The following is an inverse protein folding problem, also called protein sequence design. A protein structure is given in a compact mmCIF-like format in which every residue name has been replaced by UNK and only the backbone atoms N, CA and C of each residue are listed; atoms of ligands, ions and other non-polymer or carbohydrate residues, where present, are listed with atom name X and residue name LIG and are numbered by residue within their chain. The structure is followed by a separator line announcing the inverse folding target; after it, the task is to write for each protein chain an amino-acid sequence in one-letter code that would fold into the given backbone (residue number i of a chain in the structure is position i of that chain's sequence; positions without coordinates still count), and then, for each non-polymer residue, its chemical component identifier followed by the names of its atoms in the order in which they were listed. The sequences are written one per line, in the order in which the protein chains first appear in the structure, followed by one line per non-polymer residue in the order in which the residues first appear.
data_IF_193336709017
#
_entry.id   IF_193336709017
#
_cell.length_a   1.000
_cell.length_b   1.000
_cell.length_c   1.000
_cell.angle_alpha   90.00
_cell.angle_beta   90.00
_cell.angle_gamma   90.00
#
_symmetry.space_group_name_H-M   'P 1'
#
loop_
_entity.id
_entity.type
_entity.pdbx_description
1 polymer ?
#
# COMPACT_ATOMS: atom_id res chain seq x y z
N UNK A 1 18.97 -14.71 3.99
CA UNK A 1 20.33 -13.95 4.58
C UNK A 1 20.05 -12.87 5.46
N UNK A 2 19.67 -13.16 7.13
CA UNK A 2 19.51 -12.22 7.76
C UNK A 2 20.59 -10.90 7.79
N UNK A 3 20.11 -9.92 7.02
CA UNK A 3 21.12 -8.38 7.38
C UNK A 3 20.83 -8.45 8.72
N UNK A 4 21.38 -7.80 9.41
CA UNK A 4 20.90 -6.89 10.78
C UNK A 4 21.53 -5.85 10.26
N UNK A 5 20.39 -4.63 10.84
CA UNK A 5 20.92 -3.72 10.27
C UNK A 5 22.05 -3.01 10.51
N UNK A 6 23.31 -2.26 9.17
CA UNK A 6 24.12 -2.01 9.85
C UNK A 6 24.27 -0.67 11.20
N UNK A 7 25.11 -1.21 12.07
CA UNK A 7 25.01 0.12 13.04
C UNK A 7 25.51 1.03 12.67
N UNK A 8 25.13 1.93 11.26
CA UNK A 8 25.45 3.23 11.32
C UNK A 8 24.07 3.31 11.23
N UNK A 9 22.88 2.38 10.72
CA UNK A 9 21.45 2.80 10.23
C UNK A 9 20.48 3.15 11.35
N UNK A 10 20.72 2.44 12.92
CA UNK A 10 20.45 2.53 13.94
C UNK A 10 20.45 3.97 14.92
N UNK A 11 22.02 4.55 14.08
CA UNK A 11 21.83 5.87 14.67
C UNK A 11 22.00 6.65 13.87
N UNK A 12 21.11 6.71 12.74
CA UNK A 12 20.50 7.50 12.14
C UNK A 12 19.02 7.43 12.18
N UNK A 13 18.04 6.47 12.11
CA UNK A 13 16.94 6.41 12.76
C UNK A 13 16.45 7.42 14.19
N UNK A 14 17.84 7.19 14.77
CA UNK A 14 17.52 7.88 16.07
C UNK A 14 17.70 9.62 16.15
N UNK A 15 18.10 9.74 15.06
CA UNK A 15 18.51 11.33 14.79
C UNK A 15 17.41 12.01 14.27
N UNK A 16 16.74 13.65 14.31
CA UNK A 16 16.04 13.58 13.58
C UNK A 16 16.33 14.13 12.44
N UNK A 17 15.28 14.25 10.75
CA UNK A 17 15.44 13.65 10.19
C UNK A 17 15.92 15.23 9.11
N UNK A 18 15.55 16.26 9.87
CA UNK A 18 16.32 17.78 9.76
C UNK A 18 17.54 17.31 10.17
N UNK A 19 18.21 17.33 10.55
CA UNK A 19 19.55 16.90 10.48
C UNK A 19 20.50 15.79 9.83
N UNK A 20 19.57 15.41 8.76
CA UNK A 20 20.52 14.28 8.30
C UNK A 20 20.96 15.01 6.44
N UNK A 21 21.91 14.78 6.45
CA UNK A 21 21.71 14.97 4.73
C UNK A 21 21.10 14.34 3.78
N UNK A 22 20.69 14.33 2.43
CA UNK A 22 19.92 14.08 1.82
C UNK A 22 19.87 12.22 1.34
N UNK A 23 21.48 11.96 1.33
CA UNK A 23 22.11 10.98 0.90
C UNK A 23 22.06 10.20 2.26
N UNK A 24 21.72 10.28 3.25
CA UNK A 24 20.98 10.00 4.48
C UNK A 24 19.67 9.59 4.63
N UNK A 25 19.09 10.08 4.60
CA UNK A 25 17.64 10.48 3.89
C UNK A 25 16.94 9.00 3.46
N UNK A 26 17.83 9.08 2.24
CA UNK A 26 17.36 8.11 1.27
C UNK A 26 17.66 6.82 2.11
N UNK A 27 18.72 6.48 2.23
CA UNK A 27 19.01 5.55 2.95
C UNK A 27 18.08 5.13 4.12
N UNK A 28 17.74 5.77 4.73
CA UNK A 28 16.69 5.62 5.67
C UNK A 28 15.46 5.28 5.56
N UNK A 29 14.86 6.15 4.21
CA UNK A 29 13.40 5.87 3.56
C UNK A 29 13.50 4.43 2.73
N UNK A 30 14.74 3.89 2.20
CA UNK A 30 15.32 2.86 1.80
C UNK A 30 14.60 1.29 2.66
N UNK A 31 15.45 1.62 4.09
CA UNK A 31 15.51 0.68 5.38
C UNK A 31 14.46 0.93 6.06
N UNK A 32 12.81 1.94 5.90
CA UNK A 32 11.98 1.79 6.37
C UNK A 32 10.98 0.99 5.29
N UNK A 33 11.11 1.06 4.29
CA UNK A 33 10.36 0.40 3.21
C UNK A 33 10.89 -0.82 2.75
N UNK A 34 12.28 -1.59 3.46
CA UNK A 34 12.38 -2.28 3.09
C UNK A 34 12.30 -3.48 4.44
N UNK A 35 12.23 -3.01 5.44
CA UNK A 35 12.37 -3.88 6.65
C UNK A 35 11.04 -2.99 7.97
N UNK A 36 10.63 -2.30 7.67
CA UNK A 36 9.28 -1.56 7.96
C UNK A 36 7.95 -2.43 7.49
N UNK A 37 6.64 -1.50 7.89
CA UNK A 37 5.50 -2.36 8.29
C UNK A 37 5.20 -2.33 6.37
N UNK A 38 5.70 -1.66 5.73
CA UNK A 38 5.57 -1.11 4.49
C UNK A 38 6.10 -2.03 3.36
N UNK A 39 7.20 -3.28 3.88
CA UNK A 39 8.12 -3.96 3.29
C UNK A 39 6.35 -5.74 2.50
N UNK A 40 5.67 -5.75 3.27
CA UNK A 40 4.64 -6.34 3.00
C UNK A 40 4.16 -5.78 1.43
N UNK A 41 4.01 -4.88 0.91
CA UNK A 41 4.31 -3.74 -0.49
C UNK A 41 5.52 -4.42 -0.88
N UNK A 42 5.80 -4.29 -0.41
CA UNK A 42 7.44 -4.32 -1.16
C UNK A 42 7.49 -6.17 -2.07
N UNK A 43 7.36 -6.49 -0.94
CA UNK A 43 7.25 -8.16 -1.11
C UNK A 43 6.31 -8.77 -2.16
N UNK A 44 4.96 -7.91 -2.10
CA UNK A 44 3.32 -8.34 -2.93
C UNK A 44 4.10 -7.52 -4.46
N UNK A 45 4.78 -6.38 -4.41
CA UNK A 45 5.06 -5.77 -5.57
C UNK A 45 6.00 -6.91 -6.36
N UNK A 46 7.48 -7.36 -6.13
CA UNK A 46 8.06 -8.31 -6.34
C UNK A 46 7.80 -9.73 -6.55
N UNK A 47 6.82 -10.53 -5.89
CA UNK A 47 6.43 -11.31 -6.29
C UNK A 47 5.25 -11.71 -7.48
N UNK A 48 4.82 -10.44 -7.17
CA UNK A 48 3.61 -10.26 -8.12
C UNK A 48 2.38 -10.54 -7.61
N UNK A 49 2.11 -10.73 -6.10
CA UNK A 49 1.26 -11.26 -5.45
C UNK A 49 0.03 -10.40 -5.85
N UNK A 50 -1.58 -10.82 -5.52
CA UNK A 50 -2.67 -10.15 -5.39
C UNK A 50 -2.42 -9.19 -4.02
N UNK A 51 -3.21 -8.62 -3.79
CA UNK A 51 -3.47 -7.14 -2.40
C UNK A 51 -4.90 -7.51 -2.37
N UNK A 52 -5.90 -7.51 -1.31
CA UNK A 52 -6.84 -6.96 -1.24
C UNK A 52 -6.74 -5.67 -0.06
N UNK A 53 -7.21 -4.49 -1.28
CA UNK A 53 -7.24 -2.97 -0.39
C UNK A 53 -8.58 -2.62 -0.26
N UNK A 54 -8.36 -2.17 1.23
CA UNK A 54 -9.77 -1.44 2.17
C UNK A 54 -10.11 0.01 1.76
N UNK A 55 -10.78 0.79 1.50
CA UNK A 55 -10.70 1.95 1.20
C UNK A 55 -11.67 2.76 1.87
N UNK A 56 -11.37 3.76 2.17
CA UNK A 56 -12.50 4.53 3.03
C UNK A 56 -13.60 4.95 2.46
N UNK A 57 -14.35 4.91 1.62
CA UNK A 57 -15.41 4.78 1.07
C UNK A 57 -15.99 3.58 0.95
N UNK A 58 -16.10 2.61 1.71
CA UNK A 58 -16.30 0.92 1.98
C UNK A 58 -16.35 0.42 0.25
N UNK A 59 -15.30 0.88 -0.42
CA UNK A 59 -14.87 0.20 -1.61
C UNK A 59 -13.19 -1.10 -1.23
N UNK A 60 -13.45 -2.46 -1.99
CA UNK A 60 -12.31 -2.96 -1.88
C UNK A 60 -11.88 -3.14 -3.34
N UNK A 61 -10.66 -2.97 -3.24
CA UNK A 61 -9.61 -3.42 -4.47
C UNK A 61 -9.13 -4.15 -4.19
N UNK A 62 -9.40 -5.42 -5.20
CA UNK A 62 -8.59 -7.24 -5.34
C UNK A 62 -7.57 -6.28 -6.29
N UNK A 63 -6.25 -6.31 -6.40
CA UNK A 63 -5.06 -5.62 -7.65
C UNK A 63 -4.42 -6.21 -7.60
N UNK A 64 -2.73 -5.99 -8.53
CA UNK A 64 -1.55 -6.35 -8.11
C UNK A 64 -0.86 -5.46 -8.21
N UNK A 65 0.10 -5.20 -7.46
CA UNK A 65 1.11 -3.67 -7.19
C UNK A 65 2.03 -3.40 -7.64
N UNK A 66 2.11 -2.71 -8.99
CA UNK A 66 3.28 -2.36 -9.74
C UNK A 66 4.39 -1.47 -8.93
N UNK A 67 4.01 -0.35 -8.64
CA UNK A 67 4.60 0.32 -8.09
C UNK A 67 4.07 0.86 -6.55
N UNK A 68 4.89 1.01 -5.67
CA UNK A 68 4.10 2.24 -4.00
C UNK A 68 5.10 3.21 -3.96
N UNK A 69 5.08 3.92 -2.81
CA UNK A 69 5.85 4.86 -2.30
C UNK A 69 5.57 5.32 -0.83
N UNK A 70 6.24 6.10 -0.02
CA UNK A 70 6.01 5.93 1.18
C UNK A 70 4.72 6.64 2.02
N UNK A 71 3.82 6.93 1.24
CA UNK A 71 2.98 7.66 1.36
C UNK A 71 1.24 6.82 0.88
N UNK A 72 1.87 5.87 0.60
CA UNK A 72 1.08 4.20 0.33
C UNK A 72 0.28 4.98 -0.82
N UNK A 73 0.86 5.65 -1.62
CA UNK A 73 0.08 5.74 -3.47
C UNK A 73 0.67 4.48 -4.31
N UNK A 74 -0.25 4.05 -4.73
CA UNK A 74 0.22 2.71 -5.46
C UNK A 74 -0.77 2.71 -6.77
N UNK A 75 0.32 2.60 -7.76
CA UNK A 75 0.27 1.50 -9.04
C UNK A 75 -0.17 0.11 -9.44
N UNK A 76 -1.54 0.34 -9.51
CA UNK A 76 -2.18 -0.85 -9.39
C UNK A 76 -2.48 -1.59 -11.55
N UNK A 77 -2.64 -2.84 -11.09
CA UNK A 77 -2.58 -3.07 -12.24
C UNK A 77 -3.44 -4.33 -11.90
N UNK A 78 -4.55 -4.61 -12.97
CA UNK A 78 -6.13 -5.39 -13.19
C UNK A 78 -6.34 -5.33 -12.10
N UNK A 79 -7.14 -3.97 -11.62
CA UNK A 79 -7.75 -4.02 -10.63
C UNK A 79 -9.32 -4.33 -10.32
N UNK A 80 -9.35 -5.32 -9.81
CA UNK A 80 -11.51 -5.39 -9.51
C UNK A 80 -11.70 -4.24 -7.92
N UNK A 81 -12.47 -3.79 -9.06
CA UNK A 81 -12.81 -2.87 -8.00
C UNK A 81 -14.55 -3.36 -7.47
N UNK A 82 -14.78 -3.71 -6.12
CA UNK A 82 -16.02 -3.78 -5.72
C UNK A 82 -16.55 -2.87 -4.17
N UNK A 83 -18.23 -2.88 -4.57
CA UNK A 83 -18.84 -2.03 -2.96
C UNK A 83 -19.98 -2.46 -3.63
N UNK A 84 -20.62 -2.41 -2.56
CA UNK A 84 -22.69 -2.95 -2.02
C UNK A 84 -23.41 -1.55 -2.46
N UNK A 85 -23.98 -1.48 -2.91
CA UNK A 85 -25.36 -0.55 -3.32
C UNK A 85 -26.52 -0.72 -2.78
N UNK A 86 -27.25 0.13 -1.73
CA UNK A 86 -28.07 0.20 -1.10
C UNK A 86 -29.30 0.42 -1.34
N UNK A 87 -30.27 -0.26 -2.22
CA UNK A 87 -31.27 0.72 -2.96
C UNK A 87 -32.03 1.91 -2.12
N UNK A 88 -32.51 3.01 -3.25
CA UNK A 88 -33.28 4.29 -1.96
C UNK A 88 -34.37 3.94 -1.91
N UNK A 89 -34.88 3.55 -0.80
CA UNK A 89 -36.14 3.03 -0.81
C UNK A 89 -36.54 1.87 -0.45
N UNK A 90 -36.32 1.00 -0.57
CA UNK A 90 -36.80 -0.57 0.21
C UNK A 90 -35.45 -0.66 0.98
N UNK A 91 -36.14 -1.72 1.83
CA UNK A 91 -35.80 -2.97 2.80
C UNK A 91 -35.19 -4.08 1.88
N UNK A 92 -34.78 -3.63 0.69
CA UNK A 92 -33.86 -4.92 -0.16
C UNK A 92 -32.55 -5.01 0.50
N UNK A 93 -32.07 -6.25 -0.06
CA UNK A 93 -31.01 -6.72 0.22
C UNK A 93 -29.78 -5.88 -0.74
N UNK A 94 -28.83 -5.83 -0.15
CA UNK A 94 -27.62 -4.59 -0.37
C UNK A 94 -27.18 -5.51 -2.03
N UNK A 95 -27.26 -4.83 -3.02
CA UNK A 95 -26.39 -5.62 -4.58
C UNK A 95 -24.76 -5.29 -4.67
N UNK A 96 -24.29 -6.41 -4.81
CA UNK A 96 -22.69 -6.51 -5.29
C UNK A 96 -22.47 -5.83 -6.52
N UNK A 97 -21.35 -5.05 -6.50
CA UNK A 97 -20.85 -4.55 -7.72
C UNK A 97 -19.69 -4.99 -7.72
N UNK A 98 -19.11 -4.69 -9.02
CA UNK A 98 -18.09 -4.53 -9.35
C UNK A 98 -17.32 -4.20 -10.79
N UNK A 99 -16.26 -3.60 -11.32
CA UNK A 99 -15.62 -3.23 -11.68
C UNK A 99 -14.35 -3.55 -12.04
N UNK A 100 -13.86 -3.73 -14.15
CA UNK A 100 -12.45 -4.14 -13.98
C UNK A 100 -11.74 -2.59 -14.53
N UNK A 101 -10.51 -2.51 -13.58
CA UNK A 101 -10.25 -1.24 -14.86
C UNK A 101 -8.32 -2.07 -14.61
N UNK A 102 -8.19 -2.17 -15.93
CA UNK A 102 -6.96 -2.75 -16.23
C UNK A 102 -5.47 -1.96 -15.59
N UNK A 103 -5.40 -0.65 -15.23
CA UNK A 103 -4.61 -0.09 -14.71
C UNK A 103 -5.44 1.29 -13.74
N UNK A 104 -4.40 1.26 -12.66
CA UNK A 104 -5.02 2.87 -11.73
C UNK A 104 -4.30 3.36 -10.97
N UNK A 105 -4.26 4.40 -10.54
CA UNK A 105 -3.16 5.37 -9.23
C UNK A 105 -3.77 5.30 -8.30
N UNK A 106 -3.52 4.76 -7.28
CA UNK A 106 -4.88 4.96 -5.86
C UNK A 106 -3.84 6.00 -5.46
N UNK A 107 -4.01 6.90 -4.72
CA UNK A 107 -3.71 8.08 -4.02
C UNK A 107 -3.69 6.85 -1.83
N UNK A 108 -2.88 7.25 -1.40
CA UNK A 108 -2.94 6.62 -0.30
C UNK A 108 -3.50 7.15 0.98
N UNK A 109 -4.38 8.34 1.17
CA UNK A 109 -5.16 8.81 1.69
C UNK A 109 -6.50 8.34 1.83
N UNK A 110 -6.39 6.94 1.18
CA UNK A 110 -7.94 6.67 0.92
C UNK A 110 -7.91 4.87 1.45
N UNK A 111 -6.97 4.50 1.75
CA UNK A 111 -6.48 3.13 2.07
C UNK A 111 -6.52 2.94 3.26
N UNK A 112 -7.33 2.59 3.80
CA UNK A 112 -7.10 2.31 5.27
C UNK A 112 -6.61 0.25 5.73
N UNK A 113 -6.37 -0.42 4.69
CA UNK A 113 -5.86 -1.50 5.02
C UNK A 113 -5.62 -2.24 3.84
N UNK A 114 -4.41 -3.23 4.04
CA UNK A 114 -4.14 -3.56 3.05
C UNK A 114 -3.62 -4.93 3.56
N UNK A 115 -4.26 -6.22 2.39
CA UNK A 115 -3.88 -7.20 2.97
C UNK A 115 -3.20 -8.12 1.79
N UNK A 116 -2.19 -9.00 2.29
CA UNK A 116 -1.91 -10.08 1.24
C UNK A 116 -2.43 -11.16 1.18
N UNK A 117 -3.01 -11.37 -0.41
CA UNK A 117 -3.81 -12.79 -0.46
C UNK A 117 -3.04 -13.66 -1.22
#
# INVERSE_FOLDING_TARGET
MSTAPDPKIQDLLNKPKSELTEYEVALVEEHELTAGPLSLLQTATRTHTQVLISCRNNRKLLARVKAFDRHCNMVLENVKEMWTEKPKGSKGKGVNKDRFISKMFLRGDSVILVLLS
#
